data_IF_817904772630
#
_entry.id   IF_817904772630
#
_cell.length_a   1.000
_cell.length_b   1.000
_cell.length_c   1.000
_cell.angle_alpha   90.00
_cell.angle_beta   90.00
_cell.angle_gamma   90.00
#
_symmetry.space_group_name_H-M   'P 1'
#
loop_
_entity.id
_entity.type
_entity.pdbx_description
1 polymer ?
#
# COMPACT_ATOMS: atom_id res chain seq x y z
N UNK A 1 31.95 -97.42 -10.57
CA UNK A 1 31.55 -95.55 -10.79
C UNK A 1 30.20 -95.65 -9.74
N UNK A 2 30.34 -94.85 -8.23
CA UNK A 2 28.94 -94.74 -7.70
C UNK A 2 28.67 -95.35 -6.60
N UNK A 3 28.83 -95.53 -5.27
CA UNK A 3 28.53 -94.58 -4.27
C UNK A 3 26.98 -94.51 -4.35
N UNK A 4 26.07 -94.73 -2.86
CA UNK A 4 25.96 -94.03 -1.23
C UNK A 4 25.39 -95.21 -0.59
N UNK A 5 25.84 -95.41 0.64
CA UNK A 5 25.24 -95.24 1.75
C UNK A 5 24.03 -95.75 2.52
N UNK A 6 24.63 -96.38 3.55
CA UNK A 6 23.53 -96.62 5.20
C UNK A 6 23.03 -95.54 5.67
N UNK A 7 21.76 -95.35 6.45
CA UNK A 7 21.36 -94.77 7.15
C UNK A 7 20.66 -95.44 8.91
N UNK A 8 21.20 -95.62 9.60
CA UNK A 8 19.90 -96.26 10.79
C UNK A 8 19.86 -95.37 11.72
N UNK A 9 18.43 -95.86 12.97
CA UNK A 9 17.95 -94.93 13.52
C UNK A 9 18.60 -93.77 14.32
N UNK A 10 18.14 -92.73 14.82
CA UNK A 10 18.14 -92.10 15.99
C UNK A 10 16.79 -90.97 16.42
N UNK A 11 16.24 -90.44 17.32
CA UNK A 11 15.98 -89.12 17.80
C UNK A 11 17.22 -88.86 18.83
N UNK A 12 16.92 -87.63 18.70
CA UNK A 12 16.13 -86.83 19.36
C UNK A 12 16.33 -85.16 18.89
N UNK A 13 16.01 -83.73 19.77
CA UNK A 13 15.56 -82.95 21.06
C UNK A 13 15.18 -82.38 20.95
N UNK A 14 14.19 -81.80 22.28
CA UNK A 14 13.63 -80.20 22.41
C UNK A 14 14.42 -79.35 22.31
N UNK A 15 13.74 -78.25 21.56
CA UNK A 15 14.70 -76.91 22.38
C UNK A 15 13.96 -76.18 23.19
N UNK A 16 14.20 -75.38 24.41
CA UNK A 16 13.40 -74.89 25.31
C UNK A 16 13.59 -73.85 24.67
N UNK A 17 12.27 -72.74 24.08
CA UNK A 17 12.10 -71.74 23.95
C UNK A 17 12.41 -70.59 25.27
N UNK A 18 13.21 -69.71 25.52
CA UNK A 18 12.71 -68.37 26.66
C UNK A 18 11.89 -67.41 26.80
N UNK A 19 10.72 -67.24 27.39
CA UNK A 19 10.03 -66.52 26.90
C UNK A 19 10.25 -64.98 27.64
N UNK A 20 10.18 -63.92 27.06
CA UNK A 20 10.44 -62.78 27.56
C UNK A 20 8.92 -62.38 28.72
N UNK A 21 9.58 -62.03 30.14
CA UNK A 21 8.35 -61.83 30.47
C UNK A 21 8.30 -60.08 30.41
N UNK A 22 6.61 -59.95 30.04
CA UNK A 22 6.35 -58.91 30.04
C UNK A 22 6.44 -58.03 31.60
N UNK A 23 7.17 -57.26 32.22
CA UNK A 23 6.69 -56.71 33.38
C UNK A 23 5.29 -55.59 33.38
N UNK A 24 4.61 -56.17 34.37
CA UNK A 24 3.35 -54.94 34.47
C UNK A 24 3.52 -54.06 34.91
N UNK A 25 2.87 -52.90 34.59
CA UNK A 25 3.11 -51.76 35.45
C UNK A 25 2.72 -51.59 36.54
N UNK A 26 3.24 -51.14 37.31
CA UNK A 26 3.09 -50.80 39.12
C UNK A 26 1.75 -50.08 39.45
N UNK A 27 0.97 -50.07 40.35
CA UNK A 27 0.17 -48.63 39.96
C UNK A 27 0.52 -47.40 40.48
N UNK A 28 1.72 -47.17 40.77
CA UNK A 28 2.34 -45.56 41.00
C UNK A 28 2.47 -44.87 39.98
N UNK A 29 3.02 -46.01 38.32
CA UNK A 29 3.43 -45.73 37.27
C UNK A 29 1.92 -44.76 36.40
N UNK A 30 1.14 -45.88 36.95
CA UNK A 30 -0.01 -45.43 35.84
C UNK A 30 -0.74 -44.04 36.23
N UNK A 31 -0.78 -43.71 37.93
CA UNK A 31 -1.43 -42.69 38.48
C UNK A 31 -0.58 -41.28 38.21
N UNK A 32 1.43 -41.48 37.89
CA UNK A 32 1.58 -40.58 37.18
C UNK A 32 1.38 -40.23 36.09
N UNK A 33 1.44 -41.35 35.21
CA UNK A 33 0.80 -40.97 33.85
C UNK A 33 -0.06 -40.13 33.77
N UNK A 34 -1.51 -40.60 34.16
CA UNK A 34 -2.72 -39.90 34.56
C UNK A 34 -2.72 -38.71 34.54
N UNK A 35 -1.65 -38.35 35.80
CA UNK A 35 -0.95 -37.19 36.07
C UNK A 35 -0.67 -35.83 35.45
N UNK A 36 0.11 -36.95 34.21
CA UNK A 36 0.87 -36.17 33.26
C UNK A 36 0.38 -36.12 32.16
N UNK A 37 -1.25 -36.85 31.88
CA UNK A 37 -1.93 -36.51 30.79
C UNK A 37 -2.51 -35.49 30.66
N UNK A 38 -3.41 -35.30 32.51
CA UNK A 38 -4.01 -33.91 32.90
C UNK A 38 -3.00 -33.15 32.81
N UNK A 39 -2.16 -32.63 32.76
CA UNK A 39 -1.31 -31.64 32.79
C UNK A 39 -0.57 -31.27 30.90
N UNK A 40 -0.81 -32.29 30.53
CA UNK A 40 -0.03 -31.95 29.21
C UNK A 40 -1.28 -31.57 27.99
N UNK A 41 -2.55 -32.18 28.50
CA UNK A 41 -3.31 -31.62 27.57
C UNK A 41 -3.75 -29.97 27.76
N UNK A 42 -3.92 -29.42 29.33
CA UNK A 42 -3.80 -28.15 28.54
C UNK A 42 -2.36 -27.56 28.34
N UNK A 43 -1.79 -27.68 28.50
CA UNK A 43 0.17 -27.40 27.88
C UNK A 43 -0.32 -27.77 26.62
N UNK A 44 -0.57 -28.55 25.94
CA UNK A 44 -0.82 -28.93 24.40
C UNK A 44 -1.46 -27.84 23.51
N UNK A 45 -3.16 -27.57 24.20
CA UNK A 45 -3.63 -26.80 23.62
C UNK A 45 -3.15 -24.96 23.54
N UNK A 46 -2.25 -24.78 24.76
CA UNK A 46 -1.68 -23.20 25.01
C UNK A 46 -0.53 -23.64 23.90
N UNK A 47 0.01 -24.21 23.86
CA UNK A 47 1.40 -24.33 23.03
C UNK A 47 0.94 -24.39 21.56
N UNK A 48 0.00 -24.76 20.98
CA UNK A 48 -0.55 -25.22 19.82
C UNK A 48 -1.17 -23.25 19.61
N UNK A 49 -1.74 -22.71 20.10
CA UNK A 49 -1.91 -21.15 20.13
C UNK A 49 -1.04 -20.60 20.57
N UNK A 50 -0.17 -20.55 21.42
CA UNK A 50 1.04 -19.51 20.93
C UNK A 50 1.93 -19.84 19.55
N UNK A 51 2.29 -21.48 19.59
CA UNK A 51 2.64 -21.32 18.01
C UNK A 51 1.93 -20.71 16.66
N UNK A 52 0.59 -21.17 16.85
CA UNK A 52 -0.02 -20.18 15.54
C UNK A 52 -0.02 -18.91 15.74
N UNK A 53 -0.27 -18.23 16.81
CA UNK A 53 0.32 -16.87 17.24
C UNK A 53 1.36 -16.26 16.77
N UNK A 54 2.39 -17.09 16.95
CA UNK A 54 3.70 -16.69 16.66
C UNK A 54 4.01 -17.25 15.10
N UNK A 55 3.52 -17.96 14.61
CA UNK A 55 3.40 -18.35 13.03
C UNK A 55 2.63 -16.96 11.77
N UNK A 56 1.85 -16.19 12.87
CA UNK A 56 0.52 -14.92 12.44
C UNK A 56 1.26 -13.48 12.56
N UNK A 57 2.22 -13.77 13.42
CA UNK A 57 2.75 -12.35 14.27
C UNK A 57 3.77 -12.13 12.88
N UNK A 58 3.32 -10.69 12.18
CA UNK A 58 4.63 -10.27 11.44
C UNK A 58 4.40 -10.62 9.98
N UNK A 59 2.92 -11.17 9.57
CA UNK A 59 2.58 -10.98 8.71
C UNK A 59 1.27 -9.75 8.22
N UNK A 60 1.27 -8.81 7.02
CA UNK A 60 0.50 -7.82 7.29
C UNK A 60 -0.46 -8.87 6.88
N UNK A 61 -1.78 -8.28 7.45
CA UNK A 61 -3.31 -8.38 7.06
C UNK A 61 -3.48 -7.53 5.69
N UNK A 62 -2.93 -8.31 4.72
CA UNK A 62 -3.78 -8.27 3.30
C UNK A 62 -5.20 -8.43 3.05
N UNK A 63 -5.74 -7.59 3.39
CA UNK A 63 -6.53 -6.96 3.58
C UNK A 63 -6.93 -6.45 1.84
N UNK A 64 -8.13 -7.25 0.95
CA UNK A 64 -8.77 -6.66 -0.33
C UNK A 64 -9.77 -5.35 0.28
N UNK A 65 -9.74 -4.11 0.48
CA UNK A 65 -9.81 -3.30 0.67
C UNK A 65 -11.15 -2.84 -0.04
N UNK A 66 -11.23 -2.83 -1.28
CA UNK A 66 -12.57 -2.95 -2.25
C UNK A 66 -12.90 -4.67 -2.38
N UNK A 67 -13.12 -5.11 -1.66
CA UNK A 67 -13.97 -6.71 -1.62
C UNK A 67 -15.17 -6.46 -1.45
N UNK A 68 -16.00 -6.44 -3.03
CA UNK A 68 -17.07 -6.74 -3.15
C UNK A 68 -17.71 -5.14 -3.41
N UNK A 69 -16.68 -4.23 -3.57
CA UNK A 69 -17.14 -2.46 -4.03
C UNK A 69 -16.41 -2.86 -5.42
N UNK A 70 -16.49 -1.78 -6.23
CA UNK A 70 -16.04 -1.13 -7.97
C UNK A 70 -16.64 -2.27 -8.71
N UNK A 71 -18.10 -2.37 -8.33
CA UNK A 71 -18.95 -3.28 -9.28
C UNK A 71 -20.05 -2.45 -9.97
N UNK A 72 -20.30 -2.21 -11.42
CA UNK A 72 -19.67 -2.82 -12.62
C UNK A 72 -17.63 -2.37 -12.35
N UNK A 73 -16.94 -3.29 -12.68
CA UNK A 73 -15.36 -2.93 -12.93
C UNK A 73 -15.32 -2.14 -14.36
N UNK A 74 -14.46 -1.12 -14.66
CA UNK A 74 -13.89 -0.49 -15.34
C UNK A 74 -13.01 -1.29 -16.97
N UNK A 75 -13.14 -1.19 -17.82
CA UNK A 75 -12.38 -2.48 -18.66
C UNK A 75 -11.58 -1.88 -19.61
N UNK A 76 -11.01 -2.44 -19.72
CA UNK A 76 -9.67 -1.77 -20.78
C UNK A 76 -10.25 -1.23 -22.13
N UNK A 77 -11.32 -1.66 -22.97
CA UNK A 77 -12.18 -1.18 -23.69
C UNK A 77 -12.68 0.23 -23.66
N UNK A 78 -13.31 0.59 -22.35
CA UNK A 78 -13.59 2.04 -22.20
C UNK A 78 -12.49 3.25 -21.75
N UNK A 79 -11.27 2.70 -20.86
CA UNK A 79 -10.31 3.16 -20.92
C UNK A 79 -9.37 3.72 -22.35
N UNK A 80 -9.71 2.73 -23.14
CA UNK A 80 -8.98 2.97 -24.62
C UNK A 80 -9.88 4.62 -25.61
N UNK A 81 -11.00 3.91 -24.94
CA UNK A 81 -12.43 4.87 -25.43
C UNK A 81 -11.94 6.05 -25.07
N UNK A 82 -12.37 6.33 -24.05
CA UNK A 82 -12.15 7.61 -22.90
C UNK A 82 -10.39 8.77 -23.67
N UNK A 83 -9.84 7.60 -23.48
CA UNK A 83 -8.59 8.20 -23.98
C UNK A 83 -8.66 8.66 -25.72
N UNK A 84 -9.01 8.03 -26.79
CA UNK A 84 -9.41 8.34 -27.77
C UNK A 84 -10.19 9.57 -28.31
N UNK A 85 -11.61 9.80 -27.40
CA UNK A 85 -12.10 10.78 -27.17
C UNK A 85 -11.78 11.89 -27.08
N UNK A 86 -10.86 12.18 -25.92
CA UNK A 86 -10.27 13.43 -25.14
C UNK A 86 -9.04 14.21 -25.98
N UNK A 87 -8.52 12.98 -26.99
CA UNK A 87 -7.27 13.15 -27.62
C UNK A 87 -7.73 13.46 -29.14
N UNK A 88 -8.95 13.76 -29.42
CA UNK A 88 -9.65 14.52 -30.14
C UNK A 88 -10.29 15.85 -30.21
N UNK A 89 -9.51 16.06 -28.74
CA UNK A 89 -9.98 17.80 -28.69
C UNK A 89 -8.47 18.71 -29.49
N UNK A 90 -9.42 19.74 -29.96
CA UNK A 90 -8.63 20.44 -30.48
C UNK A 90 -6.85 21.49 -29.45
N UNK A 91 -7.18 21.18 -28.41
CA UNK A 91 -6.06 21.77 -27.78
C UNK A 91 -4.89 20.78 -26.50
N UNK A 92 -5.15 19.27 -27.20
CA UNK A 92 -4.72 18.56 -26.67
C UNK A 92 -3.70 17.98 -27.59
N UNK A 93 -2.34 17.49 -27.09
CA UNK A 93 -1.51 17.08 -27.36
C UNK A 93 -1.28 15.58 -26.93
N UNK A 94 -1.55 15.03 -25.59
CA UNK A 94 -1.13 13.83 -25.50
C UNK A 94 -2.13 13.69 -24.47
N UNK A 95 -2.85 12.52 -24.33
CA UNK A 95 -3.65 11.84 -23.26
C UNK A 95 -3.00 10.34 -22.80
N UNK A 96 -3.05 10.33 -21.12
CA UNK A 96 -3.14 9.14 -20.82
C UNK A 96 -4.05 8.99 -20.00
N UNK A 97 -4.20 7.28 -19.41
CA UNK A 97 -5.63 7.42 -19.15
C UNK A 97 -5.19 6.38 -17.83
N UNK A 98 -5.54 6.37 -16.52
CA UNK A 98 -4.79 4.79 -15.60
C UNK A 98 -5.64 4.65 -14.47
N UNK A 99 -5.60 3.24 -14.64
CA UNK A 99 -7.05 3.40 -13.21
C UNK A 99 -5.65 2.64 -12.15
N UNK A 100 -5.57 3.89 -10.90
CA UNK A 100 -4.55 3.04 -10.11
C UNK A 100 -5.51 2.98 -8.56
N UNK A 101 -5.21 1.98 -8.13
CA UNK A 101 -5.89 1.60 -6.72
C UNK A 101 -7.83 1.62 -6.81
N UNK A 102 -8.53 2.34 -7.60
CA UNK A 102 -9.86 2.27 -7.74
C UNK A 102 -10.23 4.06 -7.72
N UNK A 103 -9.16 5.07 -7.83
CA UNK A 103 -9.17 6.14 -8.83
C UNK A 103 -8.53 6.15 -10.41
N UNK A 104 -9.83 6.47 -11.32
CA UNK A 104 -9.43 6.65 -12.77
C UNK A 104 -8.67 8.12 -12.41
N UNK A 105 -7.53 8.08 -13.51
CA UNK A 105 -6.82 9.38 -13.60
C UNK A 105 -6.77 9.68 -14.63
N UNK A 106 -7.21 10.68 -15.26
CA UNK A 106 -7.11 11.01 -16.68
C UNK A 106 -6.18 12.41 -16.54
N UNK A 107 -4.60 11.94 -17.44
CA UNK A 107 -3.57 13.12 -17.95
C UNK A 107 -3.90 13.90 -19.07
N UNK A 108 -4.00 15.22 -19.26
CA UNK A 108 -4.30 15.62 -20.55
C UNK A 108 -3.09 16.59 -20.81
N UNK A 109 -2.30 16.38 -21.67
CA UNK A 109 -0.82 17.33 -21.55
C UNK A 109 -1.80 18.35 -23.39
N UNK A 110 -1.66 19.44 -22.18
CA UNK A 110 -2.89 20.28 -23.59
C UNK A 110 -1.31 21.39 -24.02
N UNK A 111 -1.36 22.16 -25.26
CA UNK A 111 -1.06 23.09 -25.83
C UNK A 111 -0.06 24.27 -24.79
N UNK A 112 1.18 24.29 -25.04
CA UNK A 112 1.66 24.92 -24.43
C UNK A 112 1.17 26.69 -23.76
N UNK A 113 0.48 27.12 -24.24
CA UNK A 113 -0.14 28.58 -24.53
C UNK A 113 -1.57 28.51 -23.87
N UNK A 114 -2.02 27.14 -23.54
CA UNK A 114 -3.37 27.46 -22.68
C UNK A 114 -3.27 28.06 -21.67
N UNK A 115 -4.65 29.10 -21.38
CA UNK A 115 -4.98 29.92 -20.08
C UNK A 115 -5.34 29.11 -19.10
N UNK A 116 -5.47 29.32 -17.63
CA UNK A 116 -5.82 28.91 -16.61
C UNK A 116 -7.38 28.49 -16.73
N UNK A 117 -8.22 29.53 -17.56
CA UNK A 117 -9.70 29.33 -17.66
C UNK A 117 -9.90 28.42 -18.80
N UNK A 118 -9.11 28.34 -19.87
CA UNK A 118 -8.91 27.47 -20.76
C UNK A 118 -8.76 25.97 -20.16
N UNK A 119 -8.07 26.21 -19.90
CA UNK A 119 -7.36 24.77 -18.83
C UNK A 119 -8.86 23.92 -18.20
N UNK A 120 -8.77 24.89 -17.17
CA UNK A 120 -10.47 24.80 -16.51
C UNK A 120 -11.62 24.20 -17.52
N UNK A 121 -11.53 24.70 -17.90
CA UNK A 121 -12.83 24.69 -19.74
C UNK A 121 -12.40 23.03 -20.04
N UNK A 122 -11.17 22.73 -20.15
CA UNK A 122 -10.78 21.73 -20.95
C UNK A 122 -10.81 20.54 -20.06
N UNK A 123 -10.73 20.59 -18.77
CA UNK A 123 -10.71 19.60 -17.76
C UNK A 123 -12.28 19.65 -17.81
N UNK A 124 -13.38 20.37 -18.10
CA UNK A 124 -14.90 19.75 -17.70
C UNK A 124 -15.33 19.13 -19.34
N UNK A 125 -14.58 19.60 -20.23
CA UNK A 125 -15.06 18.45 -21.53
C UNK A 125 -14.83 16.90 -21.61
N UNK A 126 -13.18 17.03 -20.71
CA UNK A 126 -12.70 15.87 -20.66
C UNK A 126 -13.17 15.03 -19.50
N UNK A 127 -14.09 15.93 -18.77
CA UNK A 127 -14.63 15.14 -17.49
C UNK A 127 -16.28 14.40 -18.44
N UNK A 128 -16.62 15.00 -19.07
CA UNK A 128 -17.74 14.79 -19.59
C UNK A 128 -17.90 13.79 -20.74
N UNK A 129 -16.46 13.51 -21.48
CA UNK A 129 -16.48 12.68 -21.96
C UNK A 129 -16.09 11.19 -21.18
N UNK A 130 -15.19 11.60 -20.15
CA UNK A 130 -15.23 10.49 -19.34
C UNK A 130 -16.50 10.15 -18.58
N UNK A 131 -17.44 10.89 -18.38
CA UNK A 131 -18.91 10.48 -17.60
C UNK A 131 -20.03 9.67 -18.86
N UNK A 132 -19.73 10.10 -19.98
CA UNK A 132 -20.52 9.57 -21.66
C UNK A 132 -20.38 8.05 -21.57
N UNK A 133 -18.79 8.09 -21.16
CA UNK A 133 -18.24 6.39 -21.49
C UNK A 133 -18.59 5.68 -20.13
N UNK A 134 -18.76 6.18 -18.85
CA UNK A 134 -18.66 5.78 -17.52
C UNK A 134 -19.40 6.64 -16.82
N UNK A 135 -20.72 6.37 -16.76
CA UNK A 135 -21.82 6.97 -16.04
C UNK A 135 -21.41 7.19 -14.46
N UNK A 136 -21.95 8.46 -14.22
CA UNK A 136 -21.10 9.26 -12.82
C UNK A 136 -21.92 8.44 -11.95
N UNK A 137 -22.99 8.48 -12.08
CA UNK A 137 -23.85 7.56 -10.96
C UNK A 137 -23.47 6.62 -10.33
N UNK A 138 -23.41 5.43 -11.44
CA UNK A 138 -23.13 4.21 -11.71
C UNK A 138 -21.08 3.78 -11.29
N UNK A 139 -20.66 4.70 -11.37
CA UNK A 139 -19.04 4.64 -11.52
C UNK A 139 -18.22 5.38 -10.47
N UNK A 140 -18.87 6.82 -10.09
CA UNK A 140 -18.35 7.43 -9.69
C UNK A 140 -18.88 7.66 -8.51
N UNK A 141 -20.06 7.55 -7.87
CA UNK A 141 -20.83 7.98 -7.14
C UNK A 141 -21.48 6.49 -5.83
N UNK A 142 -21.35 6.67 -4.79
CA UNK A 142 -21.73 5.85 -3.63
C UNK A 142 -22.73 5.23 -3.49
N UNK A 143 -23.52 4.29 -3.56
CA UNK A 143 -24.68 3.70 -3.41
C UNK A 143 -24.52 2.36 -2.92
N UNK A 144 -26.06 1.80 -2.31
CA UNK A 144 -26.19 0.97 -1.72
C UNK A 144 -25.22 0.53 -0.54
N UNK A 145 -24.47 1.81 -0.17
CA UNK A 145 -23.22 1.32 1.30
C UNK A 145 -22.24 0.54 0.41
N UNK A 146 -21.68 0.70 -1.09
CA UNK A 146 -20.74 0.69 -1.60
C UNK A 146 -19.95 1.55 -2.10
N UNK A 147 -18.40 1.36 -2.08
CA UNK A 147 -17.63 2.47 -2.44
C UNK A 147 -17.23 2.13 -3.92
N UNK A 148 -17.59 3.17 -4.78
CA UNK A 148 -17.24 3.77 -6.06
C UNK A 148 -15.68 4.24 -6.26
N UNK A 149 -15.66 4.15 -7.50
CA UNK A 149 -14.44 4.99 -8.01
C UNK A 149 -14.49 6.58 -7.74
N UNK A 150 -13.04 6.80 -7.55
CA UNK A 150 -12.78 8.04 -7.93
C UNK A 150 -12.12 8.68 -9.30
N UNK A 151 -12.89 9.40 -9.66
CA UNK A 151 -12.21 10.42 -10.90
C UNK A 151 -11.08 11.68 -10.84
N UNK A 152 -10.49 11.36 -11.21
CA UNK A 152 -9.30 12.63 -10.88
C UNK A 152 -8.55 13.27 -12.69
N UNK A 153 -9.16 14.13 -13.38
CA UNK A 153 -9.07 14.64 -14.33
C UNK A 153 -7.71 15.78 -14.04
N UNK A 154 -6.41 15.67 -15.22
CA UNK A 154 -5.20 16.35 -14.74
C UNK A 154 -5.22 17.27 -15.96
N UNK A 155 -5.12 18.48 -16.35
CA UNK A 155 -4.93 19.49 -17.45
C UNK A 155 -3.69 20.41 -16.91
N UNK A 156 -2.67 20.08 -17.72
CA UNK A 156 -1.52 20.92 -18.01
C UNK A 156 -1.01 21.02 -19.13
N UNK A 157 -0.09 22.24 -19.41
CA UNK A 157 0.39 22.73 -20.55
C UNK A 157 1.92 21.64 -20.93
N UNK A 158 2.85 22.23 -19.65
CA UNK A 158 4.16 21.56 -19.55
C UNK A 158 4.59 21.44 -18.50
N UNK A 159 5.00 20.28 -18.01
CA UNK A 159 5.19 19.59 -16.33
C UNK A 159 6.67 19.93 -16.59
N UNK A 160 7.94 20.36 -17.03
CA UNK A 160 8.81 20.78 -17.28
C UNK A 160 9.14 22.31 -16.90
N UNK A 161 8.08 22.57 -17.03
CA UNK A 161 7.93 24.33 -16.84
C UNK A 161 7.19 24.61 -15.32
N UNK A 162 7.62 23.70 -14.69
CA UNK A 162 6.70 23.43 -13.46
C UNK A 162 7.61 24.87 -12.06
N UNK A 163 6.67 25.37 -11.53
CA UNK A 163 7.36 26.77 -10.99
C UNK A 163 7.80 27.99 -11.52
N UNK A 164 7.51 27.70 -13.11
CA UNK A 164 7.03 29.47 -14.03
C UNK A 164 5.93 29.85 -14.08
N UNK A 165 5.97 31.01 -14.39
CA UNK A 165 4.93 31.82 -14.11
C UNK A 165 3.39 31.37 -15.35
N UNK A 166 4.26 30.93 -16.20
CA UNK A 166 3.19 30.69 -17.64
C UNK A 166 2.78 29.25 -17.07
N UNK A 167 3.18 28.22 -16.37
CA UNK A 167 2.95 26.82 -15.91
C UNK A 167 1.54 26.60 -15.31
N UNK A 168 0.63 25.98 -16.34
CA UNK A 168 -0.94 25.74 -15.72
C UNK A 168 -0.79 24.19 -15.48
N UNK A 169 -1.55 23.83 -14.00
CA UNK A 169 -2.07 22.62 -13.63
C UNK A 169 -3.29 23.15 -13.26
N UNK A 170 -4.47 22.32 -13.80
CA UNK A 170 -5.44 22.26 -13.37
C UNK A 170 -6.02 21.17 -12.94
N UNK A 171 -6.76 20.37 -11.75
CA UNK A 171 -7.28 19.18 -11.27
C UNK A 171 -9.02 19.62 -11.37
N UNK A 172 -9.51 18.43 -11.50
CA UNK A 172 -11.12 18.20 -11.45
C UNK A 172 -11.60 16.88 -11.22
N UNK A 173 -11.74 16.85 -10.11
CA UNK A 173 -12.31 15.89 -8.86
C UNK A 173 -13.48 15.38 -8.40
N UNK A 174 -13.43 13.99 -8.59
CA UNK A 174 -15.12 13.69 -7.80
C UNK A 174 -14.76 12.22 -7.16
N UNK A 175 -14.63 12.53 -5.89
CA UNK A 175 -14.58 11.36 -5.39
C UNK A 175 -15.96 10.46 -4.84
N UNK A 176 -16.23 9.45 -4.66
CA UNK A 176 -17.44 8.63 -4.49
C UNK A 176 -18.78 9.35 -3.84
N UNK A 177 -17.45 9.70 -2.31
CA UNK A 177 -18.99 10.88 -1.76
C UNK A 177 -19.65 12.05 -1.66
N UNK A 178 -18.56 12.81 -3.06
CA UNK A 178 -19.37 13.97 -3.53
C UNK A 178 -20.28 14.38 -4.27
N UNK A 179 -21.14 15.43 -4.05
CA UNK A 179 -22.19 15.86 -4.58
C UNK A 179 -22.56 15.95 -5.91
N UNK A 180 -20.83 17.15 -5.61
CA UNK A 180 -20.20 17.41 -7.39
C UNK A 180 -19.07 17.28 -7.91
N UNK A 181 -18.88 17.28 -8.93
CA UNK A 181 -17.39 17.59 -8.94
C UNK A 181 -16.26 19.06 -8.83
N UNK A 182 -15.24 18.74 -8.45
CA UNK A 182 -14.69 19.97 -7.82
C UNK A 182 -13.37 20.54 -8.78
N UNK A 183 -13.07 21.80 -9.18
CA UNK A 183 -11.99 22.30 -9.88
C UNK A 183 -10.99 22.81 -9.09
N UNK A 184 -9.85 22.43 -8.99
CA UNK A 184 -8.40 23.20 -8.55
C UNK A 184 -7.28 23.87 -9.49
N UNK A 185 -7.42 25.23 -9.55
CA UNK A 185 -5.77 25.53 -10.50
C UNK A 185 -4.91 25.28 -9.21
N UNK A 186 -4.06 24.50 -9.59
CA UNK A 186 -2.95 23.71 -8.59
C UNK A 186 -1.62 24.63 -8.90
N UNK A 187 -1.37 25.02 -10.11
CA UNK A 187 -0.52 25.91 -10.60
C UNK A 187 -0.25 27.28 -10.05
N UNK A 188 -1.51 27.89 -9.16
CA UNK A 188 -1.42 28.96 -8.34
C UNK A 188 -1.60 28.78 -6.66
N UNK A 189 -0.97 29.81 -6.80
CA UNK A 189 -1.40 30.24 -5.01
C UNK A 189 -2.96 30.27 -4.69
N UNK A 190 -3.36 29.58 -3.97
CA UNK A 190 -4.53 29.76 -3.09
C UNK A 190 -5.13 31.68 -2.58
N UNK A 191 -3.65 31.87 -1.97
CA UNK A 191 -3.47 32.50 -1.35
C UNK A 191 -1.87 33.13 -1.14
N UNK A 192 -2.01 34.64 -2.58
CA UNK A 192 -0.73 35.16 -2.93
C UNK A 192 -0.28 35.87 -2.85
N UNK A 193 -0.44 36.30 -0.82
CA UNK A 193 -0.07 36.99 -0.14
C UNK A 193 0.67 36.73 1.20
N UNK A 194 -0.15 35.24 1.32
CA UNK A 194 0.84 34.07 2.52
C UNK A 194 1.46 33.46 1.85
N UNK A 195 1.44 32.44 0.50
CA UNK A 195 2.41 32.24 -0.23
C UNK A 195 3.18 33.05 -0.53
N UNK A 196 3.42 34.54 -0.99
CA UNK A 196 4.54 35.62 -0.76
C UNK A 196 5.40 35.67 0.70
N UNK A 197 4.29 35.67 1.91
CA UNK A 197 4.84 35.85 2.89
C UNK A 197 6.01 34.62 3.64
N UNK A 198 5.25 33.15 3.02
CA UNK A 198 5.96 32.47 3.21
C UNK A 198 7.46 32.06 2.68
N UNK A 199 7.38 32.51 1.10
CA UNK A 199 9.05 32.28 1.17
C UNK A 199 9.70 33.15 1.24
N UNK A 200 9.55 34.51 1.71
CA UNK A 200 9.97 36.03 2.34
C UNK A 200 10.52 35.26 4.07
N UNK A 201 9.99 34.36 4.70
CA UNK A 201 10.29 34.35 5.68
C UNK A 201 11.38 33.34 5.53
N UNK A 202 10.71 31.96 4.69
CA UNK A 202 12.06 30.70 4.22
C UNK A 202 13.48 31.32 3.84
N UNK A 203 13.30 32.55 2.96
CA UNK A 203 14.70 33.27 1.88
C UNK A 203 15.33 33.98 3.92
N UNK A 204 14.91 34.37 4.53
CA UNK A 204 15.34 35.05 5.62
C UNK A 204 15.95 33.79 6.42
N UNK A 205 14.74 32.71 6.62
CA UNK A 205 15.97 31.49 7.66
C UNK A 205 17.11 30.59 6.98
N UNK A 206 17.14 31.16 5.51
CA UNK A 206 18.53 29.85 4.87
C UNK A 206 19.27 30.97 4.95
N UNK A 207 19.07 32.43 4.44
CA UNK A 207 20.45 33.51 4.50
C UNK A 207 20.37 34.13 5.90
N UNK A 208 20.92 33.91 6.82
CA UNK A 208 20.74 34.14 8.36
C UNK A 208 21.91 35.77 7.71
N UNK A 209 21.65 36.68 8.04
CA UNK A 209 22.55 37.98 8.25
C UNK A 209 23.18 38.53 6.52
N UNK A 210 22.41 39.44 6.00
CA UNK A 210 23.26 40.91 5.70
C UNK A 210 22.00 41.82 6.39
N UNK A 211 22.56 42.39 7.44
CA UNK A 211 22.28 43.75 7.78
C UNK A 211 23.23 43.73 9.29
N UNK A 212 24.14 43.87 9.29
CA UNK A 212 24.82 43.91 10.81
C UNK A 212 24.87 45.47 11.21
N UNK A 213 25.19 45.96 11.89
CA UNK A 213 25.45 47.15 13.21
C UNK A 213 24.47 47.90 13.92
N UNK A 214 23.82 48.28 14.63
CA UNK A 214 23.97 49.15 15.30
C UNK A 214 23.32 48.52 17.19
N UNK A 215 24.21 48.30 17.80
CA UNK A 215 23.80 48.73 19.48
C UNK A 215 22.61 47.72 20.35
N UNK A 216 23.84 46.77 20.79
CA UNK A 216 23.30 46.58 22.49
C UNK A 216 23.18 44.78 22.79
N UNK A 217 23.85 44.89 23.49
CA UNK A 217 23.75 43.51 24.64
C UNK A 217 22.55 43.04 25.02
N UNK A 218 22.47 41.61 24.88
CA UNK A 218 21.51 40.74 25.57
C UNK A 218 21.82 39.63 25.43
N UNK A 219 23.12 38.98 26.70
CA UNK A 219 23.25 37.60 26.62
C UNK A 219 22.05 36.92 27.03
N UNK A 220 21.58 35.75 26.25
CA UNK A 220 20.84 34.75 27.01
C UNK A 220 20.82 33.87 26.10
N UNK A 221 21.71 32.58 26.14
CA UNK A 221 21.53 31.43 27.01
C UNK A 221 20.77 30.13 26.77
N UNK A 222 21.49 29.41 26.09
CA UNK A 222 20.64 28.15 25.78
C UNK A 222 21.47 26.84 24.87
N UNK A 223 22.60 26.21 25.70
CA UNK A 223 23.04 24.61 25.28
C UNK A 223 22.20 23.89 24.98
N UNK A 224 23.01 23.35 23.80
CA UNK A 224 22.99 21.65 23.45
C UNK A 224 24.18 21.38 22.48
N UNK A 225 24.94 20.54 23.07
CA UNK A 225 26.43 20.56 22.74
C UNK A 225 26.32 18.64 22.10
N UNK A 226 26.54 18.76 20.46
CA UNK A 226 27.09 17.32 20.54
C UNK A 226 28.61 17.17 20.24
N UNK A 227 29.09 16.16 21.04
CA UNK A 227 30.64 15.98 21.02
C UNK A 227 30.36 15.18 20.15
N UNK A 228 31.03 15.08 18.88
CA UNK A 228 32.06 13.82 18.45
C UNK A 228 33.28 13.42 19.11
N UNK A 229 33.12 12.58 19.91
CA UNK A 229 34.69 12.36 19.72
C UNK A 229 35.42 11.62 18.76
N UNK A 230 36.26 12.01 18.21
CA UNK A 230 37.52 11.87 17.09
C UNK A 230 38.42 11.43 17.96
N UNK A 231 38.72 10.27 18.88
CA UNK A 231 40.62 10.04 19.10
C UNK A 231 41.52 9.49 18.08
N UNK A 232 41.95 10.33 17.47
CA UNK A 232 43.24 9.87 17.45
C UNK A 232 44.60 9.46 17.73
N UNK A 233 44.64 8.15 17.37
CA UNK A 233 46.08 7.65 17.06
C UNK A 233 46.55 6.58 16.59
#
# INVERSE_FOLDING_TARGET
MSEQKKTSKKKPSATTAKKHKSKKKDKSTIILIVGLVLIAIPCAILGWILISASMDTGKPINGDRFKGDLDPAITKDQLSEIESRIKGENQVEKVTVELTTATLRVYVDAVDSISDEEASALSETAYNDVTAVLNEGTYFTAAGGKKMYDLEVHVYNNIDKSGAGDYVYVIRSKNSGMEQAATQVVSKPLDAELAQQLRDELAEKRNPTQNKDNDDEEVVGGEDTEAQDETKE
#
